data_IF_629977120852
#
_entry.id   IF_629977120852
#
_cell.length_a   1.000
_cell.length_b   1.000
_cell.length_c   1.000
_cell.angle_alpha   90.00
_cell.angle_beta   90.00
_cell.angle_gamma   90.00
#
_symmetry.space_group_name_H-M   'P 1'
#
loop_
_entity.id
_entity.type
_entity.pdbx_description
1 polymer ?
#
# COMPACT_ATOMS: atom_id res chain seq x y z
N UNK A 1 26.97 3.38 -2.34
CA UNK A 1 25.75 2.62 -2.34
C UNK A 1 24.78 3.35 -2.23
N UNK A 2 23.44 3.14 -3.15
CA UNK A 2 22.15 3.87 -3.10
C UNK A 2 20.92 3.07 -2.01
N UNK A 3 20.74 3.50 -1.30
CA UNK A 3 19.67 2.73 -0.13
C UNK A 3 18.14 2.78 -0.79
N UNK A 4 17.73 1.66 -0.98
CA UNK A 4 16.30 1.85 -1.15
C UNK A 4 15.53 2.23 -0.39
N UNK A 5 14.47 3.67 -0.86
CA UNK A 5 13.09 3.97 0.05
C UNK A 5 12.09 3.22 0.40
N UNK A 6 11.24 3.44 1.35
CA UNK A 6 9.74 2.92 1.68
C UNK A 6 8.91 3.49 1.40
N UNK A 7 8.16 3.98 0.83
CA UNK A 7 6.76 4.97 0.65
C UNK A 7 5.61 3.98 1.24
N UNK A 8 4.28 4.54 1.81
CA UNK A 8 3.25 4.03 2.19
C UNK A 8 2.25 5.22 1.63
N UNK A 9 1.44 4.63 0.86
CA UNK A 9 0.46 5.47 -0.30
C UNK A 9 -1.20 4.81 -0.32
N UNK A 10 -1.76 5.86 0.30
CA UNK A 10 -3.38 5.25 0.05
C UNK A 10 -4.44 6.40 -0.80
N UNK A 11 -5.21 5.95 -1.87
CA UNK A 11 -5.58 6.52 -3.04
C UNK A 11 -7.19 6.07 -3.36
N UNK A 12 -7.66 5.04 -2.49
CA UNK A 12 -8.75 4.68 -3.27
C UNK A 12 -8.09 2.39 -3.42
N UNK A 13 -9.14 2.03 -4.24
CA UNK A 13 -8.92 1.01 -4.14
C UNK A 13 -7.15 0.32 -5.03
N UNK A 14 -6.80 -0.26 -3.87
CA UNK A 14 -5.05 -0.99 -3.78
C UNK A 14 -4.41 -1.42 -5.05
N UNK A 15 -5.95 -2.15 -6.44
CA UNK A 15 -5.18 -2.85 -6.99
C UNK A 15 -5.03 -2.09 -8.23
N UNK A 16 -5.93 -1.30 -8.73
CA UNK A 16 -5.79 0.07 -9.37
C UNK A 16 -4.27 0.93 -9.14
N UNK A 17 -3.82 1.03 -8.07
CA UNK A 17 -2.69 1.87 -7.78
C UNK A 17 -1.80 0.51 -7.76
N UNK A 18 -1.82 -0.08 -7.24
CA UNK A 18 -0.57 -0.92 -7.40
C UNK A 18 -0.18 -1.50 -8.63
N UNK A 19 -1.19 -1.13 -9.76
CA UNK A 19 -1.00 -2.11 -11.16
C UNK A 19 -0.03 -0.38 -11.98
N UNK A 20 -0.70 0.53 -10.84
CA UNK A 20 -0.45 2.00 -11.83
C UNK A 20 1.50 2.01 -11.42
N UNK A 21 1.33 2.00 -10.32
CA UNK A 21 3.05 2.02 -9.13
C UNK A 21 3.68 0.73 -9.40
N UNK A 22 3.51 -0.15 -9.67
CA UNK A 22 4.66 -0.99 -9.86
C UNK A 22 5.29 -0.72 -11.54
N UNK A 23 5.03 -0.12 -12.08
CA UNK A 23 5.17 0.13 -13.80
C UNK A 23 6.26 1.17 -13.81
N UNK A 24 6.36 2.04 -12.41
CA UNK A 24 7.32 3.15 -12.53
C UNK A 24 8.51 3.04 -12.76
N UNK A 25 9.45 4.01 -13.40
CA UNK A 25 10.61 4.05 -13.19
C UNK A 25 11.10 3.97 -11.80
N UNK A 26 12.36 3.00 -11.24
CA UNK A 26 12.80 3.48 -9.70
C UNK A 26 11.56 2.43 -9.02
N UNK A 27 10.41 1.75 -9.31
CA UNK A 27 9.99 1.06 -8.19
C UNK A 27 10.37 -0.28 -8.21
N UNK A 28 10.68 -0.73 -6.96
CA UNK A 28 11.67 -2.05 -7.03
C UNK A 28 10.53 -3.11 -6.45
N UNK A 29 9.50 -3.06 -5.90
CA UNK A 29 8.80 -3.78 -5.43
C UNK A 29 7.34 -3.13 -4.52
N UNK A 30 6.30 -3.86 -5.14
CA UNK A 30 5.13 -3.58 -4.21
C UNK A 30 4.50 -4.18 -3.73
N UNK A 31 4.00 -3.94 -2.18
CA UNK A 31 2.56 -4.63 -1.75
C UNK A 31 1.38 -4.04 -1.26
N UNK A 32 0.64 -5.16 -1.40
CA UNK A 32 -0.90 -4.01 -0.97
C UNK A 32 -1.35 -4.43 1.18
N UNK A 33 -1.59 -3.60 1.57
CA UNK A 33 -2.51 -3.96 2.78
C UNK A 33 -3.44 -2.93 3.24
N UNK A 34 -3.71 -2.83 4.26
CA UNK A 34 -4.24 -1.94 5.19
C UNK A 34 -3.70 -0.70 6.13
N UNK A 35 -3.42 0.51 6.01
CA UNK A 35 -3.10 1.26 6.96
C UNK A 35 -3.69 2.14 7.02
N UNK A 36 -2.90 3.07 8.36
CA UNK A 36 -3.80 4.09 9.31
C UNK A 36 -4.80 4.64 10.08
N UNK A 37 -5.03 3.05 10.26
CA UNK A 37 -6.12 3.04 11.17
C UNK A 37 -5.89 2.21 12.44
N UNK A 38 -6.58 1.97 13.85
CA UNK A 38 -6.25 1.48 15.44
C UNK A 38 -6.35 -0.34 15.07
N UNK A 39 -7.55 -0.38 13.90
CA UNK A 39 -7.62 -1.87 14.00
C UNK A 39 -6.56 -3.26 13.86
N UNK A 40 -6.13 -3.47 14.70
CA UNK A 40 -4.87 -4.30 14.53
C UNK A 40 -5.02 -5.69 14.13
N UNK A 41 -3.95 -6.67 13.07
CA UNK A 41 -4.39 -7.54 12.10
C UNK A 41 -5.09 -7.30 11.23
N UNK A 42 -5.41 -6.29 10.70
CA UNK A 42 -6.33 -6.19 9.66
C UNK A 42 -6.68 -6.89 8.56
N UNK A 43 -7.92 -7.09 8.27
CA UNK A 43 -7.99 -8.42 6.49
C UNK A 43 -9.08 -7.15 5.65
N UNK A 44 -9.22 -7.70 4.75
CA UNK A 44 -10.10 -7.56 3.88
C UNK A 44 -11.43 -7.32 3.96
N UNK A 45 -12.19 -8.43 5.06
CA UNK A 45 -13.27 -7.96 5.87
C UNK A 45 -13.82 -7.48 7.42
N UNK A 46 -12.45 -7.02 7.60
CA UNK A 46 -12.62 -6.76 9.09
C UNK A 46 -10.89 -5.83 9.10
N UNK A 47 -11.12 -4.45 8.99
CA UNK A 47 -9.84 -3.08 8.35
C UNK A 47 -10.19 -1.83 8.74
N UNK A 48 -11.71 -1.94 10.03
CA UNK A 48 -11.91 -0.39 9.81
C UNK A 48 -11.87 0.48 10.05
N UNK A 49 -10.99 1.48 10.10
CA UNK A 49 -10.78 2.98 9.64
C UNK A 49 -9.14 2.54 9.03
N UNK A 50 -8.81 1.67 8.72
CA UNK A 50 -7.80 1.44 7.89
C UNK A 50 -8.25 1.76 6.51
N UNK A 51 -7.08 2.33 5.27
CA UNK A 51 -7.25 2.90 4.18
C UNK A 51 -6.81 1.72 3.16
N UNK A 52 -7.01 1.21 2.44
CA UNK A 52 -6.32 0.54 1.53
C UNK A 52 -4.79 1.51 0.72
N UNK A 53 -3.77 0.45 1.03
CA UNK A 53 -2.43 1.10 0.89
C UNK A 53 -1.85 0.29 0.27
N UNK A 54 -1.02 0.79 -0.41
CA UNK A 54 0.52 0.41 -1.45
C UNK A 54 1.63 0.69 -0.95
#
# INVERSE_FOLDING_TARGET
MTTTETAILAGGCFWGAQQLLRRRPGVISTRVGYSGGDTPNATYRNHGDHAEAV
#
